data_IF_296974904166
#
_entry.id   IF_296974904166
#
_cell.length_a   1.000
_cell.length_b   1.000
_cell.length_c   1.000
_cell.angle_alpha   90.00
_cell.angle_beta   90.00
_cell.angle_gamma   90.00
#
_symmetry.space_group_name_H-M   'P 1'
#
loop_
_entity.id
_entity.type
_entity.pdbx_description
1 polymer ?
#
# COMPACT_ATOMS: atom_id res chain seq x y z
N UNK A 1 -9.99 -0.77 29.52
CA UNK A 1 -10.89 -1.90 29.24
C UNK A 1 -12.17 -0.97 29.07
N UNK A 2 -12.62 -0.53 30.75
CA UNK A 2 -14.09 0.52 30.29
C UNK A 2 -14.40 1.46 29.11
N UNK A 3 -13.24 1.96 29.06
CA UNK A 3 -13.17 2.72 28.00
C UNK A 3 -13.36 2.73 26.41
N UNK A 4 -13.23 1.56 26.64
CA UNK A 4 -12.81 0.88 24.82
C UNK A 4 -14.42 0.08 24.75
N UNK A 5 -14.82 -0.21 26.01
CA UNK A 5 -16.08 -1.05 25.39
C UNK A 5 -17.28 0.42 25.48
N UNK A 6 -17.18 1.49 25.78
CA UNK A 6 -17.89 3.01 25.89
C UNK A 6 -17.88 2.64 24.23
N UNK A 7 -16.88 3.53 24.08
CA UNK A 7 -16.51 3.55 22.74
C UNK A 7 -17.23 2.78 21.74
N UNK A 8 -17.19 1.07 21.68
CA UNK A 8 -17.72 0.29 21.11
C UNK A 8 -19.38 0.14 21.27
N UNK A 9 -19.97 0.55 22.51
CA UNK A 9 -21.32 0.79 22.40
C UNK A 9 -22.16 2.19 21.72
N UNK A 10 -21.31 2.95 22.08
CA UNK A 10 -21.29 4.46 21.15
C UNK A 10 -21.34 4.22 19.73
N UNK A 11 -20.58 3.14 19.35
CA UNK A 11 -20.06 3.33 17.61
C UNK A 11 -21.19 2.55 17.03
N UNK A 12 -21.61 1.51 18.02
CA UNK A 12 -22.96 0.57 17.56
C UNK A 12 -24.36 1.59 17.50
N UNK A 13 -24.64 2.47 18.59
CA UNK A 13 -25.35 3.12 18.84
C UNK A 13 -25.78 3.96 17.51
N UNK A 14 -24.60 4.60 17.04
CA UNK A 14 -24.25 5.81 16.03
C UNK A 14 -24.43 4.85 14.75
N UNK A 15 -24.45 3.57 14.36
CA UNK A 15 -24.29 2.68 13.43
C UNK A 15 -25.82 2.24 13.38
N UNK A 16 -27.05 2.83 13.93
CA UNK A 16 -28.02 2.00 13.98
C UNK A 16 -29.09 3.48 13.34
N UNK A 17 -30.00 3.31 12.93
CA UNK A 17 -30.87 4.06 12.14
C UNK A 17 -31.68 4.85 13.56
N UNK A 18 -32.02 6.35 12.87
CA UNK A 18 -32.88 6.94 13.65
C UNK A 18 -33.60 6.08 14.62
N UNK A 19 -34.37 5.92 15.52
CA UNK A 19 -35.50 5.04 15.43
C UNK A 19 -36.63 5.45 15.09
N UNK A 20 -37.10 6.94 15.00
CA UNK A 20 -37.88 7.33 14.39
C UNK A 20 -38.12 6.64 12.87
N UNK A 21 -37.40 6.23 11.97
CA UNK A 21 -37.49 5.20 10.80
C UNK A 21 -37.71 4.24 11.26
N UNK A 22 -37.47 3.56 12.27
CA UNK A 22 -37.65 2.28 12.66
C UNK A 22 -39.21 2.21 12.80
N UNK A 23 -39.62 3.19 13.45
CA UNK A 23 -40.71 2.81 14.02
C UNK A 23 -41.92 3.47 12.91
N UNK A 24 -41.49 4.13 11.84
CA UNK A 24 -42.33 4.40 10.79
C UNK A 24 -42.44 2.98 9.76
N UNK A 25 -41.08 2.67 9.64
CA UNK A 25 -41.39 0.96 9.14
C UNK A 25 -41.58 -0.42 9.79
N UNK A 26 -41.83 -0.33 10.90
CA UNK A 26 -42.68 -1.13 11.56
C UNK A 26 -44.12 -0.79 11.66
N UNK A 27 -44.78 0.62 11.04
CA UNK A 27 -46.15 0.66 11.30
C UNK A 27 -46.60 1.12 9.61
N UNK A 28 -45.74 0.84 8.88
CA UNK A 28 -46.15 0.24 6.90
C UNK A 28 -46.82 -1.00 7.32
N UNK A 29 -48.07 -1.34 6.43
CA UNK A 29 -48.94 -1.69 6.80
C UNK A 29 -47.92 -3.37 5.61
N UNK A 30 -48.06 -4.04 6.28
CA UNK A 30 -47.21 -5.37 5.47
C UNK A 30 -48.51 -6.63 5.05
N UNK A 31 -48.53 -5.70 3.57
CA UNK A 31 -49.56 -6.16 2.75
C UNK A 31 -49.16 -7.77 2.47
N UNK A 32 -49.22 -8.68 3.17
CA UNK A 32 -49.54 -10.38 2.93
C UNK A 32 -49.18 -10.89 1.65
N UNK A 33 -48.39 -11.85 1.88
CA UNK A 33 -48.42 -12.93 1.19
C UNK A 33 -48.09 -14.30 2.12
N UNK A 34 -48.98 -15.04 3.06
CA UNK A 34 -48.77 -15.95 3.33
C UNK A 34 -48.95 -17.38 2.07
N UNK A 35 -47.91 -18.29 2.47
CA UNK A 35 -48.35 -19.82 1.81
C UNK A 35 -47.25 -20.83 1.61
N UNK A 36 -47.57 -22.05 2.14
CA UNK A 36 -46.64 -22.49 3.00
C UNK A 36 -45.41 -23.58 2.31
N UNK A 37 -44.48 -23.75 3.01
CA UNK A 37 -43.03 -25.06 3.14
C UNK A 37 -43.14 -26.55 1.73
N UNK A 38 -42.23 -26.44 1.51
CA UNK A 38 -41.56 -27.65 0.97
C UNK A 38 -41.36 -28.92 1.62
N UNK A 39 -42.14 -30.05 1.60
CA UNK A 39 -41.26 -31.20 1.77
C UNK A 39 -40.05 -31.63 1.38
N UNK A 40 -38.99 -32.42 1.86
CA UNK A 40 -37.85 -32.65 1.17
C UNK A 40 -37.45 -34.44 0.77
N UNK A 41 -36.82 -34.02 -0.85
CA UNK A 41 -36.37 -35.47 -0.97
C UNK A 41 -35.17 -35.62 -2.15
N UNK A 42 -34.60 -36.30 -2.56
CA UNK A 42 -32.95 -36.22 -2.01
C UNK A 42 -32.14 -36.05 -3.15
N UNK A 43 -31.11 -35.51 -3.23
CA UNK A 43 -29.77 -35.82 -4.24
C UNK A 43 -29.44 -37.33 -5.37
N UNK A 44 -29.27 -36.98 -6.21
CA UNK A 44 -28.23 -37.90 -6.94
C UNK A 44 -26.91 -37.62 -7.86
N UNK A 45 -25.94 -37.50 -7.17
CA UNK A 45 -24.82 -37.57 -8.02
C UNK A 45 -24.50 -39.06 -8.59
N UNK A 46 -24.04 -39.29 -9.20
CA UNK A 46 -22.43 -39.52 -9.60
C UNK A 46 -21.77 -39.23 -10.69
N UNK A 47 -20.82 -38.88 -11.24
CA UNK A 47 -19.29 -39.31 -11.25
C UNK A 47 -18.59 -39.61 -12.77
N UNK A 48 -17.17 -39.04 -13.11
CA UNK A 48 -16.13 -39.22 -13.86
C UNK A 48 -16.40 -39.34 -15.43
N UNK A 49 -15.79 -38.94 -16.18
CA UNK A 49 -15.19 -39.16 -17.58
C UNK A 49 -14.10 -38.37 -18.15
N UNK A 50 -12.91 -38.43 -18.11
CA UNK A 50 -11.53 -37.43 -18.08
C UNK A 50 -11.70 -37.56 -19.63
N UNK A 51 -11.23 -36.34 -20.36
CA UNK A 51 -9.37 -36.02 -21.10
C UNK A 51 -9.78 -35.19 -21.52
N UNK A 52 -8.91 -34.60 -21.65
CA UNK A 52 -8.27 -33.54 -22.68
C UNK A 52 -8.23 -32.91 -23.72
N UNK A 53 -8.02 -31.35 -23.44
CA UNK A 53 -7.48 -30.85 -25.07
C UNK A 53 -8.62 -29.99 -25.68
N UNK A 54 -7.81 -28.64 -26.53
CA UNK A 54 -7.73 -28.21 -27.32
C UNK A 54 -8.84 -26.65 -27.82
N UNK A 55 -8.66 -25.62 -26.85
CA UNK A 55 -9.03 -24.68 -27.74
C UNK A 55 -9.35 -24.32 -29.12
N UNK A 56 -10.45 -23.25 -28.98
CA UNK A 56 -10.70 -22.61 -29.65
C UNK A 56 -12.13 -22.53 -31.39
N UNK A 57 -12.93 -22.07 -30.80
CA UNK A 57 -14.02 -21.39 -31.77
C UNK A 57 -15.07 -22.31 -32.26
N UNK A 58 -16.35 -22.28 -31.98
CA UNK A 58 -17.53 -22.28 -33.16
C UNK A 58 -18.77 -21.55 -32.31
N UNK A 59 -19.60 -20.46 -33.27
CA UNK A 59 -20.42 -20.15 -32.91
C UNK A 59 -22.17 -20.20 -32.19
N UNK A 60 -22.89 -19.37 -32.00
CA UNK A 60 -24.48 -19.87 -31.93
C UNK A 60 -24.48 -19.98 -30.84
N UNK A 61 -25.35 -19.41 -30.14
CA UNK A 61 -26.85 -19.50 -29.83
C UNK A 61 -28.07 -19.14 -28.74
N UNK A 62 -28.70 -18.18 -29.10
CA UNK A 62 -29.95 -17.67 -28.14
C UNK A 62 -30.30 -18.39 -27.08
N UNK A 63 -30.35 -17.23 -25.74
CA UNK A 63 -31.02 -18.57 -25.04
C UNK A 63 -31.82 -17.38 -24.08
N UNK A 64 -32.77 -17.47 -24.62
CA UNK A 64 -34.28 -17.78 -23.30
C UNK A 64 -33.81 -16.77 -22.46
N UNK A 65 -34.40 -15.55 -22.32
CA UNK A 65 -34.49 -14.46 -20.87
C UNK A 65 -35.19 -15.42 -19.74
N UNK A 66 -34.79 -14.93 -18.71
CA UNK A 66 -34.96 -15.64 -17.50
C UNK A 66 -35.40 -14.00 -16.82
N UNK A 67 -36.59 -13.71 -16.19
CA UNK A 67 -36.69 -12.33 -15.93
C UNK A 67 -36.00 -12.20 -14.61
N UNK A 68 -34.54 -11.75 -14.83
CA UNK A 68 -33.54 -10.92 -13.31
C UNK A 68 -34.45 -9.96 -12.79
N UNK A 69 -34.38 -9.89 -11.77
CA UNK A 69 -35.32 -9.07 -10.80
C UNK A 69 -34.95 -7.62 -10.62
N UNK A 70 -35.51 -7.00 -10.86
CA UNK A 70 -35.27 -5.64 -11.29
C UNK A 70 -34.22 -4.70 -10.21
N UNK A 71 -32.89 -4.82 -10.96
CA UNK A 71 -31.64 -4.47 -11.00
C UNK A 71 -32.05 -3.17 -11.57
N UNK A 72 -32.49 -2.12 -10.75
CA UNK A 72 -31.73 -0.32 -11.70
C UNK A 72 -31.16 0.09 -12.26
N UNK A 73 -31.22 0.10 -13.43
CA UNK A 73 -29.87 0.29 -14.39
C UNK A 73 -29.59 1.80 -14.04
N UNK A 74 -28.86 2.16 -13.13
CA UNK A 74 -28.25 3.52 -13.09
C UNK A 74 -27.08 3.10 -13.39
N UNK A 75 -26.22 3.72 -13.99
CA UNK A 75 -24.49 3.84 -14.05
C UNK A 75 -24.53 4.61 -12.83
N UNK A 76 -23.93 4.46 -11.52
CA UNK A 76 -23.72 5.48 -10.58
C UNK A 76 -21.80 5.77 -11.03
N UNK A 77 -21.86 6.82 -11.13
CA UNK A 77 -20.34 7.15 -10.77
C UNK A 77 -19.90 7.93 -9.61
N UNK A 78 -19.34 7.71 -8.29
CA UNK A 78 -18.54 7.85 -7.42
C UNK A 78 -17.52 8.46 -7.61
N UNK A 79 -17.89 9.95 -7.82
CA UNK A 79 -16.69 11.18 -7.92
C UNK A 79 -16.54 11.37 -6.06
N UNK A 80 -15.03 11.41 -5.82
CA UNK A 80 -14.60 11.92 -4.59
C UNK A 80 -14.73 13.31 -4.54
N UNK A 81 -14.61 13.73 -3.48
CA UNK A 81 -14.56 15.04 -3.95
C UNK A 81 -13.47 15.28 -3.22
N UNK A 82 -13.27 16.15 -3.79
CA UNK A 82 -11.27 16.53 -4.53
C UNK A 82 -10.83 17.33 -2.61
N UNK A 83 -10.48 16.42 -1.72
CA UNK A 83 -9.38 16.95 -0.64
C UNK A 83 -8.33 17.89 -0.94
N UNK A 84 -8.00 17.93 -2.19
CA UNK A 84 -6.57 18.12 -2.87
C UNK A 84 -6.00 18.83 -2.39
N UNK A 85 -6.01 19.44 -1.73
CA UNK A 85 -5.53 20.50 -0.99
C UNK A 85 -4.33 19.91 0.33
N UNK A 86 -5.55 19.44 1.18
CA UNK A 86 -5.48 18.83 2.77
C UNK A 86 -4.52 17.47 2.48
N UNK A 87 -5.05 16.28 1.32
CA UNK A 87 -4.20 15.66 1.35
C UNK A 87 -2.94 15.72 0.29
N UNK A 88 -3.07 16.75 -0.30
CA UNK A 88 -1.45 17.26 -1.15
C UNK A 88 -0.36 17.78 0.45
N UNK A 89 -0.73 18.30 1.18
CA UNK A 89 -0.14 18.50 1.92
C UNK A 89 0.32 17.52 2.79
N UNK A 90 -0.33 16.57 3.78
CA UNK A 90 0.09 15.41 3.89
C UNK A 90 0.77 14.67 3.44
N UNK A 91 0.72 14.24 2.25
CA UNK A 91 1.66 13.63 1.24
C UNK A 91 2.31 14.43 1.19
N UNK A 92 2.83 15.62 1.12
CA UNK A 92 3.71 16.82 0.56
C UNK A 92 4.84 16.90 2.14
N UNK A 93 4.29 16.65 3.75
CA UNK A 93 4.79 16.80 4.93
C UNK A 93 5.07 15.06 5.20
N UNK A 94 4.90 14.26 4.47
CA UNK A 94 4.77 12.60 5.16
C UNK A 94 6.09 12.34 3.48
N UNK A 95 6.25 12.82 2.80
CA UNK A 95 7.50 12.94 1.80
C UNK A 95 8.65 13.27 2.38
N UNK A 96 8.61 14.64 2.76
CA UNK A 96 9.26 15.45 3.41
C UNK A 96 9.84 14.52 4.57
N UNK A 97 9.33 14.19 5.40
CA UNK A 97 9.89 13.34 6.84
C UNK A 97 10.88 11.98 6.28
N UNK A 98 10.08 10.88 4.85
CA UNK A 98 10.73 10.18 4.24
C UNK A 98 12.25 10.82 4.04
N UNK A 99 12.41 11.81 3.36
CA UNK A 99 13.09 12.26 2.68
C UNK A 99 14.30 12.70 4.10
N UNK A 100 14.09 13.65 4.91
CA UNK A 100 14.62 13.71 5.78
C UNK A 100 15.56 12.77 7.22
N UNK A 101 14.61 11.57 7.04
CA UNK A 101 15.26 10.62 7.88
C UNK A 101 16.13 9.53 6.72
N UNK A 102 15.45 9.70 5.93
CA UNK A 102 16.03 8.16 4.82
C UNK A 102 16.81 8.93 3.95
N UNK A 103 17.18 10.32 3.91
CA UNK A 103 17.78 10.52 2.31
C UNK A 103 18.33 11.88 2.63
N UNK A 104 18.53 12.15 4.30
CA UNK A 104 18.86 13.62 4.49
C UNK A 104 20.61 13.47 4.82
N UNK A 105 20.52 14.68 5.20
CA UNK A 105 22.13 15.01 5.82
C UNK A 105 22.28 14.16 6.43
N UNK A 106 23.69 13.46 6.38
CA UNK A 106 24.53 12.62 7.58
C UNK A 106 23.91 10.96 6.92
N UNK A 107 22.96 10.90 6.80
CA UNK A 107 22.64 9.46 6.23
C UNK A 107 23.29 8.55 5.24
N UNK A 108 23.17 7.66 5.43
CA UNK A 108 24.33 6.60 4.40
C UNK A 108 23.37 6.27 3.03
N UNK A 109 22.09 6.61 3.17
CA UNK A 109 21.17 5.84 2.09
C UNK A 109 21.22 6.70 0.77
N UNK A 110 21.40 6.50 -0.42
CA UNK A 110 21.26 7.22 -1.87
C UNK A 110 19.66 6.97 -2.56
N UNK A 111 19.59 7.97 -3.27
CA UNK A 111 18.29 8.05 -3.70
C UNK A 111 18.15 7.48 -4.69
N UNK A 112 17.40 6.43 -4.70
CA UNK A 112 16.86 5.71 -6.54
C UNK A 112 17.14 6.37 -7.62
N UNK A 113 16.84 7.41 -7.80
CA UNK A 113 17.16 8.42 -8.84
C UNK A 113 19.18 8.33 -9.27
N UNK A 114 19.29 8.60 -8.28
CA UNK A 114 20.67 8.67 -8.26
C UNK A 114 21.43 7.55 -8.58
N UNK A 115 21.13 6.43 -7.33
CA UNK A 115 21.42 5.09 -7.80
C UNK A 115 21.51 4.08 -9.29
N UNK A 116 20.43 4.67 -9.77
CA UNK A 116 19.97 4.30 -11.04
C UNK A 116 20.34 5.10 -12.26
N UNK A 117 21.21 6.45 -11.64
CA UNK A 117 21.24 7.38 -12.71
C UNK A 117 22.69 6.67 -13.79
N UNK A 118 22.46 7.34 -14.92
CA UNK A 118 23.56 6.67 -16.38
C UNK A 118 24.85 6.96 -15.60
N UNK A 119 24.78 8.42 -14.95
CA UNK A 119 26.52 8.51 -14.37
C UNK A 119 27.07 7.56 -13.08
N UNK A 120 26.06 7.41 -12.12
CA UNK A 120 26.70 5.94 -11.56
C UNK A 120 26.42 4.66 -12.23
N UNK A 121 26.07 4.62 -13.13
CA UNK A 121 26.23 3.32 -14.30
C UNK A 121 27.59 3.56 -14.95
N UNK A 122 28.10 4.50 -15.16
CA UNK A 122 29.37 4.64 -15.65
C UNK A 122 30.80 4.75 -15.89
N UNK A 123 29.90 5.09 -13.89
CA UNK A 123 31.13 5.64 -13.16
C UNK A 123 32.28 3.84 -12.42
N UNK A 124 33.49 3.87 -12.71
CA UNK A 124 34.18 3.02 -12.58
C UNK A 124 33.94 2.60 -10.69
N UNK A 125 33.65 3.20 -10.19
CA UNK A 125 33.52 3.02 -8.83
C UNK A 125 31.64 3.34 -8.49
N UNK A 126 30.91 1.99 -8.51
CA UNK A 126 29.56 2.71 -8.20
C UNK A 126 29.33 3.00 -6.85
N UNK A 127 28.26 3.85 -6.99
CA UNK A 127 27.36 4.30 -5.74
C UNK A 127 26.97 3.06 -5.16
N UNK A 128 26.80 2.71 -3.75
CA UNK A 128 25.36 1.59 -3.37
C UNK A 128 24.46 2.24 -2.96
N UNK A 129 23.26 1.54 -3.19
CA UNK A 129 22.34 1.71 -2.47
C UNK A 129 22.38 2.36 -1.00
N UNK A 130 23.09 1.43 -0.59
CA UNK A 130 23.30 2.15 1.22
C UNK A 130 24.86 1.98 1.56
N UNK A 131 25.21 2.67 2.14
CA UNK A 131 26.68 2.98 3.08
C UNK A 131 26.53 2.14 4.08
N UNK A 132 27.82 1.32 4.81
CA UNK A 132 27.00 1.04 6.17
C UNK A 132 28.47 1.38 6.68
N UNK A 133 29.25 2.26 6.19
CA UNK A 133 30.58 3.26 7.10
C UNK A 133 30.80 4.47 6.02
N UNK A 134 30.71 5.47 6.95
CA UNK A 134 31.08 6.49 6.55
C UNK A 134 32.16 6.59 5.83
N UNK A 135 32.37 6.87 4.63
CA UNK A 135 33.66 7.54 3.97
C UNK A 135 34.45 7.91 4.38
N UNK A 136 34.09 9.42 4.77
CA UNK A 136 34.47 10.41 5.63
C UNK A 136 34.80 10.20 7.18
N UNK A 137 35.06 8.78 7.74
CA UNK A 137 35.17 8.21 9.11
C UNK A 137 36.70 7.99 8.53
N UNK A 138 37.30 8.83 9.97
CA UNK A 138 38.81 8.71 10.17
C UNK A 138 39.68 9.80 8.95
N UNK A 139 39.04 10.36 7.89
CA UNK A 139 39.96 11.10 7.51
C UNK A 139 40.80 12.30 7.93
N UNK A 140 39.88 12.58 8.85
CA UNK A 140 40.93 13.72 9.21
C UNK A 140 42.08 12.74 10.45
N UNK A 141 42.10 12.00 10.92
CA UNK A 141 42.79 10.88 11.79
C UNK A 141 44.25 10.64 10.19
N UNK A 142 43.81 10.37 9.50
CA UNK A 142 44.70 10.35 8.20
C UNK A 142 45.59 11.06 7.57
N UNK A 143 44.55 12.77 7.93
CA UNK A 143 45.43 13.66 7.18
C UNK A 143 46.72 13.68 8.51
N UNK A 144 45.94 13.81 9.41
CA UNK A 144 46.93 14.07 10.83
C UNK A 144 48.51 12.67 10.84
N UNK A 145 48.04 11.73 10.32
CA UNK A 145 48.65 10.81 10.05
C UNK A 145 49.91 10.97 9.06
N UNK A 146 49.34 11.48 8.04
CA UNK A 146 50.04 11.97 7.00
C UNK A 146 51.19 13.68 7.23
N UNK A 147 50.35 14.29 7.77
CA UNK A 147 51.40 15.41 8.59
C UNK A 147 52.50 15.14 9.21
N UNK A 148 52.00 14.09 9.97
CA UNK A 148 53.39 13.44 11.18
C UNK A 148 54.48 12.80 10.57
N UNK A 149 54.07 11.89 9.34
CA UNK A 149 54.78 11.13 8.34
C UNK A 149 55.87 12.47 7.62
N UNK A 150 55.47 13.64 7.24
CA UNK A 150 56.07 14.36 6.33
C UNK A 150 57.10 15.42 7.84
N UNK A 151 56.36 15.40 8.45
CA UNK A 151 57.27 16.20 9.97
C UNK A 151 58.03 15.27 10.54
N UNK A 152 58.00 14.02 10.36
CA UNK A 152 59.35 13.51 10.86
C UNK A 152 60.15 12.84 10.03
N UNK A 153 60.19 12.76 8.40
CA UNK A 153 61.03 12.94 7.75
C UNK A 153 61.75 13.98 7.62
N UNK A 154 61.37 15.30 7.26
CA UNK A 154 61.90 16.20 7.63
C UNK A 154 62.99 16.52 8.47
N UNK A 155 62.40 15.97 9.94
CA UNK A 155 63.41 16.19 10.74
C UNK A 155 64.50 14.95 11.44
N UNK A 156 64.16 14.01 10.38
CA UNK A 156 65.15 12.96 10.25
C UNK A 156 66.10 13.25 9.29
N UNK A 157 66.31 14.27 7.93
CA UNK A 157 66.65 14.67 6.67
C UNK A 157 67.61 15.87 7.69
N UNK A 158 66.94 16.50 8.43
CA UNK A 158 67.67 17.96 8.74
C UNK A 158 69.15 17.39 9.81
N UNK A 159 68.77 16.04 10.69
CA UNK A 159 69.53 15.66 11.35
C UNK A 159 70.58 15.03 10.88
N UNK A 160 70.76 14.44 9.56
CA UNK A 160 71.58 14.08 8.87
C UNK A 160 72.58 14.73 8.20
N UNK A 161 72.42 16.30 8.54
CA UNK A 161 73.20 16.97 7.77
C UNK A 161 73.97 17.86 8.40
#
# INVERSE_FOLDING_TARGET
RRRRQELFTEQKRRKLLPEALLQELAAAPLARAEEPSPAPAPDKRPERGSAKQRKDRIPGQVKKDKAGGTRSKGNYIAVHLKDGNLTGLHQQTAKDFIRDQLYGPGTNRTSANEFFSTANKKDPIKKAAVQFVDKSWGLEKKQRAAKFTKSWVARKMTSTL
#
